data_IF_887704600940
#
_entry.id   IF_887704600940
#
_cell.length_a   1.000
_cell.length_b   1.000
_cell.length_c   1.000
_cell.angle_alpha   90.00
_cell.angle_beta   90.00
_cell.angle_gamma   90.00
#
_symmetry.space_group_name_H-M   'P 1'
#
loop_
_entity.id
_entity.type
_entity.pdbx_description
1 polymer ?
#
# COMPACT_ATOMS: atom_id res chain seq x y z
N UNK A 1 30.83 7.16 68.98
CA UNK A 1 31.74 8.42 68.74
C UNK A 1 30.87 8.33 67.12
N UNK A 2 29.68 8.61 66.58
CA UNK A 2 28.87 8.94 65.62
C UNK A 2 29.59 10.56 64.81
N UNK A 3 30.27 10.09 63.12
CA UNK A 3 30.35 11.10 62.83
C UNK A 3 29.81 11.00 61.28
N UNK A 4 28.58 11.30 60.51
CA UNK A 4 28.08 11.15 59.33
C UNK A 4 28.65 12.33 58.56
N UNK A 5 29.23 11.87 57.26
CA UNK A 5 28.42 13.20 56.27
C UNK A 5 28.61 12.54 54.73
N UNK A 6 27.92 13.01 54.36
CA UNK A 6 26.93 12.69 52.92
C UNK A 6 28.00 12.69 52.08
N UNK A 7 27.74 12.32 50.81
CA UNK A 7 27.74 12.70 49.18
C UNK A 7 27.22 14.04 48.97
N UNK A 8 28.00 14.60 47.93
CA UNK A 8 27.20 15.38 47.49
C UNK A 8 26.98 15.03 45.62
N UNK A 9 25.37 15.73 45.50
CA UNK A 9 24.23 15.61 44.34
C UNK A 9 25.15 16.18 43.23
N UNK A 10 25.27 15.65 42.16
CA UNK A 10 25.24 16.76 41.39
C UNK A 10 24.27 16.98 40.29
N UNK A 11 22.96 17.81 41.10
CA UNK A 11 21.98 18.31 40.46
C UNK A 11 22.00 20.33 40.19
N UNK A 12 21.86 20.98 39.35
CA UNK A 12 21.62 22.28 38.94
C UNK A 12 22.66 23.47 39.36
N UNK A 13 23.67 23.59 38.56
CA UNK A 13 24.38 24.63 38.31
C UNK A 13 24.22 25.51 37.30
N UNK A 14 23.01 26.23 37.02
CA UNK A 14 22.48 27.13 36.25
C UNK A 14 22.21 28.60 37.02
N UNK A 15 22.53 29.47 37.66
CA UNK A 15 22.66 30.73 37.97
C UNK A 15 22.54 31.26 39.85
N UNK A 16 23.90 31.96 39.53
CA UNK A 16 23.56 33.50 40.66
C UNK A 16 25.20 33.81 40.81
N UNK A 17 25.88 34.46 39.92
CA UNK A 17 26.62 35.77 40.95
C UNK A 17 26.48 36.52 39.84
N UNK A 18 25.88 37.93 40.08
CA UNK A 18 26.09 39.02 39.08
C UNK A 18 27.07 40.03 39.93
N UNK A 19 28.52 40.23 39.40
CA UNK A 19 29.23 40.91 39.81
C UNK A 19 30.16 41.66 38.47
N UNK A 20 29.47 42.01 37.82
CA UNK A 20 30.10 42.47 36.32
C UNK A 20 29.99 44.05 35.67
N UNK A 21 29.02 44.37 36.37
CA UNK A 21 28.37 45.85 36.15
C UNK A 21 28.04 46.62 37.47
N UNK A 22 28.89 47.39 37.68
CA UNK A 22 29.08 48.08 38.45
C UNK A 22 29.41 49.44 37.10
N UNK A 23 28.70 50.67 37.71
CA UNK A 23 28.62 51.73 37.03
C UNK A 23 27.88 51.58 35.50
N UNK A 24 26.78 52.13 35.46
CA UNK A 24 26.20 52.47 34.84
C UNK A 24 25.18 53.02 35.58
N UNK A 25 25.01 54.58 36.10
CA UNK A 25 23.60 55.45 36.60
C UNK A 25 22.88 55.74 35.47
N UNK A 26 21.44 55.71 35.28
CA UNK A 26 20.72 55.62 34.17
C UNK A 26 19.97 56.69 35.19
N UNK A 27 19.48 57.65 35.77
CA UNK A 27 18.12 58.32 35.83
C UNK A 27 16.82 57.97 35.23
N UNK A 28 15.84 58.29 35.50
CA UNK A 28 14.64 58.37 35.58
C UNK A 28 13.99 57.76 33.94
N UNK A 29 12.78 56.84 33.88
CA UNK A 29 12.04 57.30 33.30
C UNK A 29 12.06 57.53 31.17
N UNK A 30 12.31 56.11 30.52
CA UNK A 30 12.50 56.12 29.58
C UNK A 30 12.48 54.79 29.10
N UNK A 31 12.93 53.67 29.71
CA UNK A 31 13.32 52.34 29.83
C UNK A 31 12.54 51.25 29.31
N UNK A 32 11.26 51.24 30.20
CA UNK A 32 10.14 50.23 29.80
C UNK A 32 9.80 49.81 28.44
N UNK A 33 9.75 50.90 28.12
CA UNK A 33 9.04 50.74 26.37
C UNK A 33 10.51 49.91 25.53
N UNK A 34 11.68 50.42 25.77
CA UNK A 34 12.80 49.95 25.13
C UNK A 34 12.93 48.33 25.29
N UNK A 35 12.97 47.82 26.52
CA UNK A 35 13.14 46.87 27.02
C UNK A 35 11.98 45.99 26.07
N UNK A 36 10.66 46.23 26.21
CA UNK A 36 9.44 45.66 25.55
C UNK A 36 9.85 45.40 24.40
N UNK A 37 10.06 46.36 23.50
CA UNK A 37 10.66 46.47 22.59
C UNK A 37 12.00 45.18 21.78
N UNK A 38 12.97 44.99 22.71
CA UNK A 38 13.94 44.27 22.38
C UNK A 38 13.64 43.30 22.93
N UNK A 39 12.34 42.52 23.97
CA UNK A 39 12.12 41.20 24.16
C UNK A 39 11.08 40.86 22.99
N UNK A 40 10.21 41.67 22.54
CA UNK A 40 9.57 41.19 21.09
C UNK A 40 10.16 41.53 19.81
N UNK A 41 11.45 42.13 19.50
CA UNK A 41 12.36 41.81 18.71
C UNK A 41 12.91 40.78 18.51
N UNK A 42 13.60 40.50 19.77
CA UNK A 42 14.07 38.94 20.16
C UNK A 42 13.24 37.69 19.90
N UNK A 43 11.76 37.74 20.26
CA UNK A 43 11.20 36.39 20.30
C UNK A 43 10.60 36.53 18.63
N UNK A 44 10.41 37.95 18.02
CA UNK A 44 10.69 37.97 16.13
C UNK A 44 11.49 37.19 15.96
N UNK A 45 12.56 37.76 16.24
CA UNK A 45 14.52 36.83 15.63
C UNK A 45 13.84 35.67 15.55
N UNK A 46 13.64 35.33 17.15
CA UNK A 46 13.90 33.40 17.36
C UNK A 46 12.57 32.66 16.47
N UNK A 47 11.62 33.08 16.98
CA UNK A 47 10.13 32.23 15.64
C UNK A 47 10.48 32.43 14.01
N UNK A 48 11.21 33.91 13.83
CA UNK A 48 11.40 33.63 12.26
C UNK A 48 13.10 32.40 11.85
N UNK A 49 14.24 32.34 13.23
CA UNK A 49 14.90 31.64 12.75
C UNK A 49 14.33 29.95 13.18
N UNK A 50 13.74 29.94 14.19
CA UNK A 50 12.95 28.68 14.67
C UNK A 50 11.99 28.34 12.64
N UNK A 51 11.20 29.18 12.65
CA UNK A 51 10.43 28.88 11.57
C UNK A 51 11.31 28.54 10.50
N UNK A 52 12.21 28.90 9.98
CA UNK A 52 13.81 28.97 8.45
C UNK A 52 14.08 27.54 9.27
N UNK A 53 14.49 27.11 10.23
CA UNK A 53 15.13 26.08 10.44
C UNK A 53 13.96 24.94 10.58
N UNK A 54 12.76 25.14 10.86
CA UNK A 54 11.52 24.26 10.36
C UNK A 54 11.13 23.94 9.02
N UNK A 55 11.22 24.99 8.33
CA UNK A 55 10.81 25.01 6.84
C UNK A 55 11.96 24.47 5.90
N UNK A 56 13.08 24.88 6.36
CA UNK A 56 14.40 23.99 5.49
C UNK A 56 14.42 22.70 6.16
N UNK A 57 14.02 21.97 7.40
CA UNK A 57 14.00 20.63 7.74
C UNK A 57 12.79 20.13 7.18
N UNK A 58 12.21 20.33 7.03
CA UNK A 58 10.47 20.14 6.10
C UNK A 58 10.78 19.94 4.82
N UNK A 59 11.14 21.10 4.44
CA UNK A 59 11.43 21.61 3.35
C UNK A 59 12.30 20.34 2.43
N UNK A 60 13.70 20.18 3.08
CA UNK A 60 15.00 19.43 2.62
C UNK A 60 14.45 17.71 2.47
N UNK A 61 14.01 17.57 3.92
CA UNK A 61 13.54 15.87 3.80
C UNK A 61 11.96 16.05 2.52
N UNK A 62 10.88 16.52 2.57
CA UNK A 62 9.63 16.29 2.04
C UNK A 62 10.12 16.54 0.48
N UNK A 63 10.46 18.04 -0.03
CA UNK A 63 10.98 18.30 -1.31
C UNK A 63 12.21 17.13 -1.74
N UNK A 64 13.06 17.40 -0.97
CA UNK A 64 14.17 16.29 -1.94
C UNK A 64 13.77 14.80 -2.33
N UNK A 65 12.87 14.32 -1.97
CA UNK A 65 12.59 13.13 -1.98
C UNK A 65 11.78 12.93 -3.23
N UNK A 66 10.85 13.95 -3.41
CA UNK A 66 9.85 13.90 -4.27
C UNK A 66 10.38 14.56 -6.08
N UNK A 67 11.46 15.33 -5.60
CA UNK A 67 12.36 16.02 -6.82
C UNK A 67 13.16 14.90 -7.22
N UNK A 68 13.49 13.88 -6.43
CA UNK A 68 14.71 12.68 -6.78
C UNK A 68 13.87 11.66 -7.00
N UNK A 69 12.74 11.41 -7.25
CA UNK A 69 11.98 9.84 -8.14
C UNK A 69 11.34 10.52 -9.53
N UNK A 70 11.30 12.11 -9.36
CA UNK A 70 10.65 12.61 -10.53
C UNK A 70 11.86 12.63 -11.45
N UNK A 71 12.55 13.19 -11.45
CA UNK A 71 14.39 12.98 -11.79
C UNK A 71 14.74 11.13 -12.45
N UNK A 72 14.72 10.17 -11.48
CA UNK A 72 14.87 9.19 -11.75
C UNK A 72 13.37 8.46 -13.23
N UNK A 73 12.34 9.06 -12.84
CA UNK A 73 11.23 8.86 -14.12
C UNK A 73 11.66 9.66 -15.27
N UNK A 74 12.30 10.60 -15.47
CA UNK A 74 12.28 11.65 -16.33
C UNK A 74 13.92 11.32 -17.18
N UNK A 75 14.74 10.28 -16.41
CA UNK A 75 16.34 9.83 -16.84
C UNK A 75 15.86 7.96 -17.17
N UNK A 76 14.63 7.72 -17.20
CA UNK A 76 14.79 6.16 -16.91
C UNK A 76 14.49 6.17 -18.43
N UNK A 77 15.06 4.92 -18.95
CA UNK A 77 14.42 4.47 -20.16
C UNK A 77 13.20 3.60 -20.47
N UNK A 78 12.80 3.49 -19.52
CA UNK A 78 11.38 2.36 -19.09
C UNK A 78 10.20 3.96 -19.19
N UNK A 79 9.12 3.40 -19.65
CA UNK A 79 8.31 3.90 -18.84
C UNK A 79 7.69 3.20 -17.47
N UNK A 80 7.73 4.83 -16.38
CA UNK A 80 7.41 4.72 -15.30
C UNK A 80 6.17 5.21 -15.03
N UNK A 81 5.42 4.81 -14.38
CA UNK A 81 3.74 5.48 -14.15
C UNK A 81 3.95 5.99 -12.76
N UNK A 82 3.88 6.47 -12.27
CA UNK A 82 2.93 7.35 -11.03
C UNK A 82 1.72 6.81 -11.09
N UNK A 83 1.54 5.76 -9.86
CA UNK A 83 -0.07 5.67 -9.80
C UNK A 83 -0.27 5.74 -8.09
N UNK A 84 -1.95 6.27 -7.76
CA UNK A 84 -1.94 5.99 -6.69
C UNK A 84 -2.18 5.05 -5.52
N UNK A 85 -2.18 4.68 -5.01
CA UNK A 85 -2.11 3.36 -3.64
C UNK A 85 -3.80 4.18 -2.46
N UNK A 86 -4.99 3.11 -2.89
CA UNK A 86 -6.25 3.65 -2.06
C UNK A 86 -6.30 2.35 -1.82
N UNK A 87 -6.47 2.18 -0.29
CA UNK A 87 -6.35 0.91 0.77
C UNK A 87 -7.96 1.30 1.61
N UNK A 88 -9.27 0.59 0.95
CA UNK A 88 -10.56 1.17 1.52
C UNK A 88 -10.29 0.77 3.09
N UNK A 89 -9.97 -0.21 3.72
CA UNK A 89 -9.64 -0.06 5.17
C UNK A 89 -8.94 0.56 5.76
N UNK A 90 -8.34 1.67 4.94
CA UNK A 90 -7.91 3.17 5.79
C UNK A 90 -9.55 3.69 6.16
N UNK A 91 -9.94 3.55 4.94
CA UNK A 91 -11.44 4.54 5.20
C UNK A 91 -12.49 4.01 6.16
N UNK A 92 -12.40 2.61 6.28
CA UNK A 92 -13.52 2.17 7.34
C UNK A 92 -13.11 1.68 8.42
N UNK A 93 -11.73 1.84 8.57
CA UNK A 93 -10.69 1.97 10.06
C UNK A 93 -11.32 3.30 10.74
N UNK A 94 -11.06 4.60 9.74
CA UNK A 94 -11.30 5.86 10.11
C UNK A 94 -12.86 5.89 10.43
N UNK A 95 -14.00 4.95 9.91
CA UNK A 95 -15.47 5.13 10.31
C UNK A 95 -16.07 4.18 11.45
N UNK A 96 -14.96 3.42 11.50
CA UNK A 96 -14.95 2.25 12.69
C UNK A 96 -14.69 3.02 13.76
N UNK A 97 -13.20 3.24 14.04
CA UNK A 97 -12.58 3.11 15.04
C UNK A 97 -12.71 4.27 16.08
N UNK A 98 -13.65 4.21 16.61
CA UNK A 98 -13.99 5.60 17.60
C UNK A 98 -13.40 5.61 18.91
N UNK A 99 -13.85 6.63 19.32
CA UNK A 99 -13.54 5.98 20.85
C UNK A 99 -14.19 5.35 22.02
N UNK A 100 -15.12 4.73 21.59
CA UNK A 100 -15.87 3.77 22.80
C UNK A 100 -14.81 2.04 21.93
N UNK A 101 -14.66 2.22 21.12
CA UNK A 101 -14.46 1.09 20.36
C UNK A 101 -12.77 0.98 20.69
N UNK A 102 -12.02 1.90 20.70
CA UNK A 102 -10.63 1.99 21.22
C UNK A 102 -10.47 1.72 22.56
N UNK A 103 -11.23 2.06 23.19
CA UNK A 103 -11.63 1.95 25.00
C UNK A 103 -11.80 0.14 25.11
N UNK A 104 -13.19 -0.21 24.55
CA UNK A 104 -13.66 -1.22 24.46
C UNK A 104 -11.81 -2.21 23.76
N UNK A 105 -10.87 -2.11 23.17
CA UNK A 105 -9.96 -2.45 22.61
C UNK A 105 -9.04 -2.60 24.10
N UNK A 106 -8.92 -1.63 24.38
CA UNK A 106 -7.87 -1.16 25.53
C UNK A 106 -8.21 -1.96 26.95
N UNK A 107 -9.58 -1.91 27.41
CA UNK A 107 -9.95 -2.69 28.35
C UNK A 107 -9.78 -4.22 27.99
N UNK A 108 -9.88 -4.49 26.97
CA UNK A 108 -9.99 -6.24 26.57
C UNK A 108 -8.26 -6.08 27.01
N UNK A 109 -7.82 -5.96 26.16
CA UNK A 109 -5.96 -6.05 26.85
C UNK A 109 -5.68 -6.42 28.33
N UNK A 110 -6.74 -5.08 28.97
CA UNK A 110 -5.85 -5.16 30.55
C UNK A 110 -6.55 -6.39 31.36
N UNK A 111 -7.97 -6.90 30.41
CA UNK A 111 -8.47 -7.94 31.29
C UNK A 111 -7.67 -9.37 30.56
N UNK A 112 -7.39 -9.41 29.43
CA UNK A 112 -6.25 -10.46 29.12
C UNK A 112 -4.96 -10.77 29.78
N UNK A 113 -4.42 -8.85 29.71
CA UNK A 113 -3.01 -9.50 30.60
C UNK A 113 -3.03 -9.68 31.86
N UNK A 114 -4.29 -9.20 32.73
CA UNK A 114 -4.82 -9.74 34.15
C UNK A 114 -5.33 -11.23 34.51
N UNK A 115 -5.32 -12.30 33.32
CA UNK A 115 -6.24 -13.56 33.40
C UNK A 115 -7.42 -13.68 33.45
N UNK A 116 -8.03 -12.50 33.54
CA UNK A 116 -9.55 -12.40 33.59
C UNK A 116 -10.04 -13.03 32.27
N UNK A 117 -10.31 -12.68 31.29
CA UNK A 117 -10.19 -12.92 30.19
C UNK A 117 -9.40 -14.16 29.62
N UNK A 118 -9.97 -15.13 29.14
CA UNK A 118 -9.16 -16.00 28.36
C UNK A 118 -9.33 -15.78 26.75
N UNK A 119 -8.16 -16.16 26.10
CA UNK A 119 -8.28 -15.99 24.25
C UNK A 119 -9.51 -16.79 23.88
N UNK A 120 -9.80 -17.79 24.22
CA UNK A 120 -10.74 -18.34 23.84
C UNK A 120 -12.36 -17.51 23.79
N UNK A 121 -12.49 -17.06 24.91
CA UNK A 121 -13.63 -15.67 24.72
C UNK A 121 -13.42 -15.05 23.81
N UNK A 122 -12.64 -14.68 22.97
CA UNK A 122 -12.39 -13.50 22.03
C UNK A 122 -13.49 -14.20 20.79
N UNK A 123 -14.80 -13.17 20.51
CA UNK A 123 -15.50 -13.61 19.70
C UNK A 123 -15.24 -13.71 17.96
N UNK A 124 -14.89 -14.90 17.42
CA UNK A 124 -14.72 -14.34 15.92
C UNK A 124 -15.88 -14.19 15.29
N UNK A 125 -15.44 -13.07 14.79
CA UNK A 125 -16.61 -11.99 13.69
C UNK A 125 -16.91 -11.88 12.90
N UNK A 126 -17.64 -12.89 11.92
CA UNK A 126 -17.29 -13.28 10.50
C UNK A 126 -18.37 -12.70 9.69
N UNK A 127 -19.44 -11.82 10.34
CA UNK A 127 -20.80 -11.97 9.54
C UNK A 127 -20.63 -10.61 8.80
N UNK A 128 -20.34 -10.11 8.03
CA UNK A 128 -21.26 -8.98 7.04
C UNK A 128 -20.96 -8.29 6.55
N UNK A 129 -19.47 -8.11 6.28
CA UNK A 129 -18.32 -7.03 5.09
C UNK A 129 -17.42 -8.21 4.56
N UNK A 130 -17.43 -7.81 3.06
CA UNK A 130 -17.03 -8.51 1.81
C UNK A 130 -15.44 -7.89 2.40
N UNK A 131 -14.39 -9.44 2.11
CA UNK A 131 -13.08 -9.37 1.96
C UNK A 131 -12.26 -8.42 1.14
N UNK A 132 -12.70 -7.82 0.18
CA UNK A 132 -12.21 -6.74 -1.18
C UNK A 132 -12.03 -5.35 -0.13
N UNK A 133 -13.70 -5.24 1.10
CA UNK A 133 -13.34 -4.27 1.52
C UNK A 133 -12.55 -3.81 2.64
N UNK A 134 -11.98 -4.71 3.05
CA UNK A 134 -11.11 -4.80 3.87
C UNK A 134 -9.51 -5.49 3.83
N UNK A 135 -9.52 -5.89 2.45
CA UNK A 135 -7.89 -6.48 2.41
C UNK A 135 -7.91 -5.90 0.73
N UNK A 136 -8.86 -5.15 -0.02
CA UNK A 136 -8.41 -4.39 -1.60
C UNK A 136 -7.40 -3.22 -1.31
N UNK A 137 -6.43 -3.86 -2.15
CA UNK A 137 -5.71 -2.74 -2.92
C UNK A 137 -6.18 -1.73 -4.39
N UNK A 138 -6.27 -0.62 -4.13
CA UNK A 138 -6.17 -0.04 -5.85
C UNK A 138 -5.11 0.81 -5.86
N UNK A 139 -3.99 0.23 -6.76
CA UNK A 139 -3.49 0.83 -7.32
C UNK A 139 -3.49 1.19 -8.97
N UNK A 140 -3.55 2.71 -9.07
CA UNK A 140 -4.60 2.60 -10.50
C UNK A 140 -3.30 3.98 -11.01
N UNK A 141 -3.44 3.55 -12.31
CA UNK A 141 -2.57 4.12 -13.12
C UNK A 141 -3.59 5.20 -14.39
N UNK A 142 -3.29 5.87 -15.46
CA UNK A 142 -3.70 6.53 -16.03
C UNK A 142 -3.82 5.76 -17.69
N UNK A 143 -4.48 4.97 -18.32
CA UNK A 143 -3.90 4.72 -19.64
C UNK A 143 -5.31 5.65 -20.76
N UNK A 144 -4.68 5.33 -22.06
CA UNK A 144 -5.81 6.35 -23.01
C UNK A 144 -6.12 5.04 -24.07
N UNK A 145 -8.11 4.93 -24.89
CA UNK A 145 -8.03 4.27 -25.94
C UNK A 145 -8.98 4.84 -26.84
N UNK A 146 -8.53 4.44 -28.11
CA UNK A 146 -8.50 5.33 -29.21
C UNK A 146 -8.07 6.38 -29.91
N UNK A 147 -7.79 6.62 -30.97
CA UNK A 147 -7.38 7.72 -31.41
C UNK A 147 -7.68 8.94 -31.31
N UNK A 148 -8.50 8.94 -30.64
CA UNK A 148 -9.94 10.67 -29.67
C UNK A 148 -8.69 10.37 -28.48
N UNK A 149 -7.62 9.56 -28.07
CA UNK A 149 -7.53 9.50 -26.21
C UNK A 149 -7.90 9.94 -25.37
N UNK A 150 -9.15 8.76 -25.61
CA UNK A 150 -10.35 8.78 -24.15
C UNK A 150 -9.20 8.39 -23.14
N UNK A 151 -9.31 8.68 -22.09
CA UNK A 151 -8.27 8.72 -20.81
C UNK A 151 -9.34 8.00 -19.46
N UNK A 152 -8.42 7.28 -19.21
CA UNK A 152 -9.14 5.91 -17.93
C UNK A 152 -8.30 5.95 -17.28
N UNK A 153 -8.73 6.12 -15.94
CA UNK A 153 -8.50 5.70 -14.62
C UNK A 153 -8.17 4.23 -14.41
N UNK A 154 -6.99 3.60 -13.95
CA UNK A 154 -7.25 1.98 -14.21
C UNK A 154 -6.66 1.35 -13.26
N UNK A 155 -7.24 0.13 -12.44
CA UNK A 155 -6.73 -0.29 -11.61
C UNK A 155 -5.63 -1.45 -12.14
N UNK A 156 -4.63 -1.49 -11.82
CA UNK A 156 -3.58 -2.24 -12.09
C UNK A 156 -3.41 -3.69 -11.60
N UNK A 157 -3.69 -4.81 -12.00
CA UNK A 157 -4.40 -5.65 -11.17
C UNK A 157 -3.57 -6.64 -11.54
N UNK A 158 -2.83 -7.41 -11.11
CA UNK A 158 -2.08 -8.60 -10.87
C UNK A 158 -2.87 -10.19 -11.03
N UNK A 159 -4.12 -9.96 -9.82
CA UNK A 159 -4.99 -11.23 -9.89
C UNK A 159 -6.35 -11.33 -10.91
N UNK A 160 -6.04 -10.55 -12.27
CA UNK A 160 -6.92 -10.86 -13.38
C UNK A 160 -6.06 -10.18 -14.92
N UNK A 161 -6.57 -10.88 -16.04
CA UNK A 161 -5.78 -10.38 -17.43
C UNK A 161 -6.44 -10.05 -18.31
N UNK A 162 -7.96 -9.52 -18.35
CA UNK A 162 -8.50 -8.71 -19.02
C UNK A 162 -8.15 -7.04 -18.95
N UNK A 163 -7.91 -6.37 -19.88
CA UNK A 163 -8.32 -4.79 -19.91
C UNK A 163 -10.07 -4.64 -20.21
N UNK A 164 -10.18 -3.72 -18.94
CA UNK A 164 -12.09 -3.76 -19.39
C UNK A 164 -12.30 -1.94 -19.34
N UNK A 165 -13.17 -1.15 -19.91
CA UNK A 165 -13.71 0.16 -19.45
C UNK A 165 -15.23 -0.31 -19.51
N UNK A 166 -15.65 1.27 -18.89
CA UNK A 166 -17.39 1.33 -18.70
C UNK A 166 -17.60 1.60 -20.43
N UNK A 167 -18.61 1.15 -21.09
CA UNK A 167 -19.23 1.42 -22.49
C UNK A 167 -20.17 3.11 -22.49
N UNK A 168 -19.72 4.01 -23.16
CA UNK A 168 -21.15 4.84 -23.03
C UNK A 168 -22.49 4.32 -23.27
N UNK A 169 -22.61 2.62 -23.73
CA UNK A 169 -24.28 2.05 -23.39
C UNK A 169 -24.05 1.67 -22.26
N UNK A 170 -23.26 1.62 -21.20
CA UNK A 170 -23.29 1.88 -19.84
C UNK A 170 -24.46 1.89 -19.12
N UNK A 171 -25.79 1.35 -18.46
CA UNK A 171 -26.68 1.91 -17.97
C UNK A 171 -26.81 1.91 -16.37
N UNK A 172 -25.91 0.79 -15.96
CA UNK A 172 -25.30 1.67 -14.45
C UNK A 172 -25.67 2.04 -13.87
N UNK A 173 -25.93 2.53 -13.07
CA UNK A 173 -25.56 3.86 -11.79
C UNK A 173 -24.49 3.86 -11.43
N UNK A 174 -23.21 3.00 -11.23
CA UNK A 174 -21.81 3.52 -11.49
C UNK A 174 -21.18 4.07 -12.07
N UNK A 175 -21.27 3.82 -13.44
CA UNK A 175 -21.12 4.22 -14.80
C UNK A 175 -21.19 5.28 -14.62
N UNK A 176 -22.51 6.31 -14.10
CA UNK A 176 -22.37 7.54 -14.22
C UNK A 176 -21.91 8.43 -13.64
N UNK A 177 -20.95 8.05 -12.53
CA UNK A 177 -19.68 8.77 -11.96
C UNK A 177 -18.18 8.86 -12.39
N UNK A 178 -18.56 7.91 -14.22
CA UNK A 178 -17.25 7.77 -14.78
C UNK A 178 -17.08 8.12 -15.77
N UNK A 179 -15.52 7.56 -16.32
CA UNK A 179 -15.32 8.37 -17.67
C UNK A 179 -15.70 6.90 -18.42
N UNK A 180 -16.39 6.93 -19.52
CA UNK A 180 -17.13 6.02 -20.82
C UNK A 180 -15.98 6.57 -21.84
N UNK A 181 -16.59 4.68 -22.19
CA UNK A 181 -15.49 4.52 -24.03
C UNK A 181 -16.76 4.93 -24.97
N UNK A 182 -16.58 5.87 -25.59
CA UNK A 182 -17.55 6.01 -27.09
C UNK A 182 -16.76 5.51 -28.27
N UNK A 183 -17.12 4.39 -28.59
CA UNK A 183 -16.69 3.99 -29.76
C UNK A 183 -16.81 4.73 -31.44
N UNK A 184 -18.28 5.24 -31.16
CA UNK A 184 -18.35 6.13 -32.40
C UNK A 184 -17.47 7.17 -32.17
N UNK A 185 -16.65 8.04 -31.63
CA UNK A 185 -15.71 8.85 -31.47
C UNK A 185 -14.04 8.80 -31.80
N UNK A 186 -13.84 6.99 -32.16
CA UNK A 186 -12.68 6.54 -32.25
C UNK A 186 -12.71 5.93 -33.96
N UNK A 187 -11.84 6.26 -34.65
CA UNK A 187 -12.15 5.87 -36.26
C UNK A 187 -10.99 4.24 -36.53
N UNK A 188 -10.42 4.16 -35.28
CA UNK A 188 -9.79 3.15 -35.16
C UNK A 188 -10.53 1.91 -34.24
N UNK A 189 -11.40 2.29 -33.91
CA UNK A 189 -12.30 0.73 -33.43
C UNK A 189 -12.89 0.06 -34.57
N UNK A 190 -12.23 -1.27 -34.05
CA UNK A 190 -13.15 -2.47 -34.85
C UNK A 190 -13.71 -3.11 -33.91
N UNK A 191 -15.20 -3.29 -34.42
CA UNK A 191 -15.89 -3.96 -33.93
C UNK A 191 -15.93 -5.78 -33.70
N UNK A 192 -16.32 -5.89 -32.12
CA UNK A 192 -16.03 -7.73 -32.07
C UNK A 192 -17.30 -8.27 -31.71
N UNK A 193 -17.82 -7.29 -30.52
CA UNK A 193 -19.28 -7.47 -29.98
C UNK A 193 -19.55 -8.70 -29.67
N UNK A 194 -18.17 -10.05 -29.32
CA UNK A 194 -18.63 -11.29 -28.43
C UNK A 194 -19.18 -11.11 -26.87
N UNK A 195 -19.93 -11.49 -26.39
CA UNK A 195 -20.62 -10.88 -24.99
C UNK A 195 -19.91 -11.72 -24.20
N UNK A 196 -19.50 -11.04 -23.04
CA UNK A 196 -18.19 -11.28 -21.95
C UNK A 196 -19.23 -11.31 -20.64
N UNK A 197 -18.73 -12.23 -19.64
CA UNK A 197 -18.91 -11.77 -18.32
C UNK A 197 -17.35 -12.19 -17.17
N UNK A 198 -17.68 -11.51 -16.49
CA UNK A 198 -16.05 -11.84 -15.43
C UNK A 198 -16.86 -11.54 -13.71
N UNK A 199 -16.28 -11.95 -13.41
CA UNK A 199 -17.12 -12.08 -11.93
C UNK A 199 -15.26 -12.18 -10.94
N UNK A 200 -15.43 -10.89 -10.06
CA UNK A 200 -13.95 -10.92 -9.32
C UNK A 200 -14.40 -10.92 -7.95
N UNK A 201 -13.68 -11.25 -7.01
CA UNK A 201 -13.75 -10.98 -5.81
C UNK A 201 -15.03 -9.80 -4.86
N UNK A 202 -14.56 -9.25 -5.40
CA UNK A 202 -15.46 -7.60 -5.53
C UNK A 202 -17.08 -7.80 -6.11
N UNK A 203 -17.68 -8.79 -6.79
CA UNK A 203 -18.81 -8.65 -7.96
C UNK A 203 -18.49 -8.79 -9.40
N UNK A 204 -19.36 -8.42 -9.90
CA UNK A 204 -19.18 -9.05 -11.78
C UNK A 204 -19.73 -7.91 -12.17
N UNK A 205 -18.89 -8.14 -13.78
CA UNK A 205 -19.21 -6.85 -14.55
C UNK A 205 -19.83 -7.65 -16.00
N UNK A 206 -21.17 -7.00 -17.17
CA UNK A 206 -21.37 -7.90 -17.83
C UNK A 206 -20.91 -6.25 -19.42
N UNK A 207 -20.63 -7.10 -20.14
CA UNK A 207 -20.20 -6.75 -21.65
C UNK A 207 -19.53 -7.14 -22.84
N UNK A 208 -18.95 -6.53 -23.43
CA UNK A 208 -18.95 -7.11 -24.64
C UNK A 208 -17.59 -7.24 -25.09
N UNK A 209 -16.51 -7.80 -25.62
CA UNK A 209 -15.90 -7.55 -26.90
C UNK A 209 -15.40 -6.23 -27.60
N UNK A 210 -14.67 -5.86 -27.43
CA UNK A 210 -13.97 -4.46 -28.74
C UNK A 210 -12.43 -4.72 -29.03
N UNK A 211 -12.44 -3.75 -30.18
CA UNK A 211 -10.81 -3.61 -30.58
C UNK A 211 -10.58 -2.34 -30.53
N UNK A 212 -9.69 -1.64 -30.34
CA UNK A 212 -9.24 -0.30 -30.85
C UNK A 212 -7.65 -0.10 -30.26
N UNK A 213 -7.40 0.89 -30.26
CA UNK A 213 -5.74 1.28 -29.83
C UNK A 213 -5.84 1.73 -28.36
N UNK A 214 -4.72 0.83 -27.52
CA UNK A 214 -4.64 0.99 -26.24
C UNK A 214 -3.45 2.07 -26.33
N UNK A 215 -3.17 2.98 -25.64
CA UNK A 215 -1.98 3.79 -25.21
C UNK A 215 -1.81 3.55 -23.70
N UNK A 216 -0.71 3.34 -22.87
CA UNK A 216 -0.39 3.54 -21.71
C UNK A 216 1.30 3.93 -21.77
N UNK A 217 0.76 5.11 -21.31
CA UNK A 217 2.30 6.60 -21.62
C UNK A 217 2.34 6.46 -23.45
N UNK A 218 3.65 5.99 -23.56
CA UNK A 218 4.13 6.59 -25.14
C UNK A 218 4.06 5.04 -25.31
N UNK A 219 3.53 4.27 -25.65
CA UNK A 219 3.57 2.85 -25.86
C UNK A 219 1.99 2.81 -26.42
N UNK A 220 1.88 2.68 -27.97
CA UNK A 220 0.29 2.63 -28.49
C UNK A 220 0.33 0.71 -29.19
N UNK A 221 -0.47 0.13 -28.99
CA UNK A 221 -1.07 -1.18 -29.48
C UNK A 221 -2.24 -0.95 -29.87
N UNK A 222 -2.71 -1.97 -30.82
CA UNK A 222 -3.96 -2.38 -31.25
C UNK A 222 -4.32 -3.74 -30.45
N UNK A 223 -5.43 -3.22 -29.33
CA UNK A 223 -5.55 -4.41 -28.55
C UNK A 223 -7.29 -4.74 -28.23
N UNK A 224 -7.52 -6.10 -27.61
CA UNK A 224 -8.88 -6.16 -27.61
C UNK A 224 -9.00 -6.24 -26.25
N UNK A 225 -10.14 -5.50 -25.65
CA UNK A 225 -10.99 -5.34 -24.74
C UNK A 225 -11.91 -5.25 -24.40
N UNK A 226 -12.56 -5.41 -23.09
CA UNK A 226 -14.23 -5.26 -23.06
C UNK A 226 -14.58 -3.80 -22.83
N UNK A 227 -15.86 -3.63 -23.22
CA UNK A 227 -16.84 -2.79 -23.24
C UNK A 227 -17.65 -3.24 -22.20
N UNK A 228 -17.90 -2.27 -20.99
CA UNK A 228 -18.93 -2.60 -19.95
C UNK A 228 -20.12 -2.25 -20.02
N UNK A 229 -20.87 -2.82 -20.29
CA UNK A 229 -22.32 -2.13 -19.76
C UNK A 229 -23.34 -2.31 -18.86
N UNK A 230 -22.79 -3.33 -18.05
CA UNK A 230 -23.36 -3.39 -16.24
C UNK A 230 -22.25 -3.78 -15.38
N UNK A 231 -22.40 -3.25 -14.66
CA UNK A 231 -21.47 -2.47 -13.27
C UNK A 231 -22.68 -2.98 -11.85
N UNK A 232 -23.51 -3.03 -11.84
CA UNK A 232 -24.87 -3.63 -10.86
C UNK A 232 -24.08 -4.21 -9.90
N UNK A 233 -23.39 -5.54 -10.29
CA UNK A 233 -23.36 -6.44 -9.73
C UNK A 233 -21.61 -6.30 -8.83
N UNK A 234 -21.01 -4.80 -9.03
CA UNK A 234 -19.71 -4.58 -8.50
C UNK A 234 -19.50 -3.67 -7.43
N UNK A 235 -21.10 -2.82 -7.72
CA UNK A 235 -21.35 -1.82 -6.30
C UNK A 235 -21.71 -2.61 -4.70
N UNK A 236 -21.11 -1.70 -3.80
CA UNK A 236 -21.16 -0.34 -3.80
C UNK A 236 -19.65 0.33 -4.03
N UNK A 237 -18.84 -0.50 -4.68
CA UNK A 237 -17.09 -0.95 -4.28
C UNK A 237 -16.87 0.07 -5.67
N UNK A 238 -17.55 0.13 -6.46
CA UNK A 238 -17.49 0.61 -7.92
C UNK A 238 -18.12 2.18 -8.16
N UNK A 239 -19.18 2.46 -7.56
CA UNK A 239 -19.42 4.28 -7.20
C UNK A 239 -18.60 4.75 -6.42
N UNK A 240 -18.20 4.26 -5.34
CA UNK A 240 -16.90 4.75 -4.17
C UNK A 240 -16.08 4.93 -4.41
N UNK A 241 -14.97 4.40 -5.69
CA UNK A 241 -14.16 4.46 -6.02
C UNK A 241 -13.53 5.36 -7.27
N UNK A 242 -12.46 5.80 -7.44
CA UNK A 242 -11.89 6.26 -8.17
C UNK A 242 -11.24 6.23 -9.39
N UNK A 243 -11.64 4.97 -9.37
CA UNK A 243 -11.41 4.11 -11.12
C UNK A 243 -12.42 4.30 -12.42
N UNK A 244 -12.03 4.21 -13.44
CA UNK A 244 -12.86 3.70 -14.52
C UNK A 244 -12.85 2.11 -14.64
N UNK A 245 -12.00 1.63 -14.89
CA UNK A 245 -11.69 0.06 -15.32
C UNK A 245 -10.72 -0.40 -14.30
N UNK A 246 -10.51 -1.98 -15.43
CA UNK A 246 -9.19 -2.74 -15.09
C UNK A 246 -8.51 -2.77 -16.11
N UNK A 247 -6.64 -2.77 -15.44
CA UNK A 247 -5.95 -3.18 -16.69
C UNK A 247 -5.60 -4.49 -15.42
N UNK A 248 -5.86 -5.78 -16.59
CA UNK A 248 -5.43 -7.18 -15.88
C UNK A 248 -3.82 -6.99 -16.36
N UNK A 249 -3.14 -7.39 -15.30
CA UNK A 249 -1.36 -7.98 -15.55
C UNK A 249 -1.21 -9.20 -14.98
N UNK A 250 -2.14 -10.25 -14.89
CA UNK A 250 -1.99 -11.67 -14.64
C UNK A 250 -1.25 -12.43 -16.04
N UNK A 251 -2.07 -13.65 -16.16
CA UNK A 251 -1.74 -14.11 -17.77
C UNK A 251 -3.05 -14.20 -17.91
N UNK A 252 -2.72 -15.10 -19.78
CA UNK A 252 -3.87 -15.36 -20.59
C UNK A 252 -4.65 -16.47 -20.24
N UNK A 253 -4.16 -17.23 -19.19
CA UNK A 253 -5.21 -18.43 -18.73
C UNK A 253 -5.67 -18.00 -18.05
N UNK A 254 -6.01 -16.56 -17.40
CA UNK A 254 -7.42 -16.56 -16.49
C UNK A 254 -7.69 -15.13 -17.50
N UNK A 255 -7.28 -14.88 -18.85
CA UNK A 255 -8.45 -13.98 -19.56
C UNK A 255 -9.66 -14.79 -20.13
N UNK A 256 -10.36 -14.03 -19.67
CA UNK A 256 -11.49 -14.52 -20.64
C UNK A 256 -11.53 -14.31 -22.11
N UNK A 257 -12.03 -15.34 -23.36
CA UNK A 257 -12.01 -15.12 -24.51
C UNK A 257 -10.34 -15.15 -24.75
N UNK A 258 -9.48 -15.79 -24.06
CA UNK A 258 -7.92 -15.97 -24.41
C UNK A 258 -7.22 -14.78 -25.08
N UNK A 259 -7.73 -13.36 -24.28
CA UNK A 259 -6.94 -12.57 -25.03
C UNK A 259 -5.53 -12.20 -24.51
N UNK A 260 -4.48 -11.90 -25.08
CA UNK A 260 -3.08 -11.69 -24.51
C UNK A 260 -2.82 -10.68 -23.22
N UNK A 261 -2.35 -10.49 -22.78
CA UNK A 261 -1.83 -9.32 -21.42
C UNK A 261 -1.37 -8.29 -22.35
N UNK A 262 -2.14 -7.23 -22.17
CA UNK A 262 -1.67 -5.89 -22.48
C UNK A 262 -0.38 -5.86 -22.58
N UNK A 263 0.76 -6.04 -21.41
CA UNK A 263 2.57 -5.95 -21.90
C UNK A 263 3.26 -7.15 -22.71
N UNK A 264 2.29 -8.20 -22.25
CA UNK A 264 2.94 -9.53 -23.27
C UNK A 264 2.57 -8.63 -24.82
N UNK A 265 1.45 -8.36 -25.35
CA UNK A 265 1.13 -7.38 -26.82
C UNK A 265 1.77 -6.36 -26.64
N UNK A 266 2.62 -5.60 -26.58
CA UNK A 266 3.01 -4.74 -26.45
C UNK A 266 4.50 -5.29 -26.54
N UNK A 267 5.50 -6.46 -25.86
CA UNK A 267 6.40 -6.87 -26.37
C UNK A 267 5.88 -7.39 -27.82
N UNK A 268 4.80 -8.15 -28.31
CA UNK A 268 5.19 -8.97 -29.53
C UNK A 268 4.72 -7.48 -30.61
N UNK A 269 4.01 -6.69 -30.10
CA UNK A 269 4.51 -5.38 -31.33
C UNK A 269 6.01 -4.36 -31.10
N UNK A 270 6.52 -4.57 -30.55
CA UNK A 270 7.81 -4.15 -30.41
C UNK A 270 8.25 -2.91 -29.63
N UNK A 271 7.13 -2.48 -29.04
CA UNK A 271 6.85 -1.54 -28.09
C UNK A 271 7.46 -1.50 -27.08
N UNK A 272 7.92 -2.56 -26.63
CA UNK A 272 8.96 -2.68 -25.27
C UNK A 272 9.66 -3.91 -25.03
N UNK A 273 10.89 -3.48 -25.05
CA UNK A 273 12.11 -4.40 -25.28
C UNK A 273 11.84 -5.97 -24.37
N UNK A 274 11.42 -6.06 -23.73
CA UNK A 274 11.18 -7.31 -22.23
C UNK A 274 9.49 -7.38 -22.15
N UNK A 275 8.98 -8.30 -22.25
CA UNK A 275 7.40 -9.02 -21.66
C UNK A 275 7.42 -8.70 -20.24
N UNK A 276 8.13 -7.81 -19.29
CA UNK A 276 7.93 -7.71 -17.77
C UNK A 276 7.23 -6.47 -17.22
N UNK A 277 6.97 -6.34 -16.20
CA UNK A 277 6.86 -5.10 -14.87
C UNK A 277 7.28 -5.15 -13.85
N UNK A 278 7.00 -4.10 -13.35
CA UNK A 278 7.78 -3.88 -11.92
C UNK A 278 6.49 -3.01 -11.24
N UNK A 279 6.65 -3.26 -9.85
CA UNK A 279 5.98 -2.81 -8.66
C UNK A 279 7.38 -1.63 -7.57
N UNK A 280 7.36 -0.91 -7.24
CA UNK A 280 8.15 0.13 -6.32
C UNK A 280 7.09 0.93 -5.76
N UNK A 281 7.04 0.56 -4.48
CA UNK A 281 5.82 0.81 -3.49
C UNK A 281 6.93 1.23 -1.91
N UNK A 282 7.07 3.00 -2.22
CA UNK A 282 8.03 3.28 -1.23
C UNK A 282 7.54 3.64 0.30
N UNK A 283 8.23 3.02 1.19
CA UNK A 283 7.64 3.04 2.83
C UNK A 283 7.06 4.28 3.13
N UNK A 284 8.16 5.72 2.78
CA UNK A 284 7.49 6.75 2.76
C UNK A 284 6.58 7.84 2.45
N UNK A 285 6.43 7.41 1.31
CA UNK A 285 5.12 7.80 0.41
C UNK A 285 3.87 7.42 0.73
N UNK A 286 3.29 6.76 1.87
CA UNK A 286 1.76 6.32 1.98
C UNK A 286 0.85 6.25 0.96
N UNK A 287 0.82 7.33 0.02
CA UNK A 287 -0.19 7.17 -1.36
C UNK A 287 0.08 7.26 -2.77
N UNK A 288 1.67 6.71 -2.66
CA UNK A 288 1.95 6.08 -4.33
C UNK A 288 2.95 5.10 -4.31
N UNK A 289 2.73 4.51 -5.95
CA UNK A 289 3.38 3.65 -5.81
C UNK A 289 3.75 4.05 -7.05
N UNK A 290 4.50 3.03 -8.03
CA UNK A 290 5.33 3.00 -9.27
C UNK A 290 5.45 2.01 -10.12
N UNK A 291 4.97 1.82 -11.15
CA UNK A 291 4.92 0.60 -12.32
C UNK A 291 5.60 0.83 -13.37
N UNK A 292 6.38 0.40 -13.38
CA UNK A 292 7.40 0.44 -14.79
C UNK A 292 7.73 -0.77 -15.70
N UNK A 293 7.18 -0.39 -17.16
CA UNK A 293 6.91 -1.67 -17.83
C UNK A 293 8.33 -1.53 -18.85
N UNK A 294 8.49 -2.75 -19.11
CA UNK A 294 10.03 -2.69 -20.20
C UNK A 294 10.92 -3.39 -19.92
N UNK A 295 11.44 -2.83 -18.88
CA UNK A 295 12.70 -3.48 -18.16
C UNK A 295 12.51 -2.89 -16.70
N UNK A 296 13.88 -3.30 -15.68
CA UNK A 296 13.89 -2.57 -14.35
C UNK A 296 14.56 -1.30 -13.94
N UNK A 297 14.42 -0.88 -13.06
CA UNK A 297 14.81 0.57 -12.78
C UNK A 297 15.42 0.35 -11.64
N UNK A 298 16.92 -0.20 -12.08
CA UNK A 298 17.95 -0.13 -10.85
C UNK A 298 18.36 0.80 -9.33
N UNK A 299 17.48 2.16 -10.12
CA UNK A 299 17.04 3.10 -9.12
C UNK A 299 16.63 2.35 -8.30
N UNK A 300 15.46 1.77 -8.15
CA UNK A 300 14.17 1.55 -6.71
C UNK A 300 14.44 0.37 -6.09
N UNK A 301 15.59 -0.22 -6.46
CA UNK A 301 16.33 -1.15 -5.12
C UNK A 301 17.56 -1.74 -5.10
N UNK A 302 18.19 -2.30 -4.42
CA UNK A 302 19.43 -2.49 -3.70
C UNK A 302 19.35 -3.91 -3.12
N UNK A 303 21.11 -4.29 -3.71
CA UNK A 303 21.48 -5.33 -3.65
C UNK A 303 21.43 -6.00 -4.88
N UNK A 304 20.88 -7.61 -4.51
CA UNK A 304 20.78 -8.13 -5.89
C UNK A 304 19.08 -8.83 -5.82
N UNK A 305 18.70 -8.99 -7.02
CA UNK A 305 17.39 -9.64 -7.49
C UNK A 305 17.33 -11.34 -7.50
N UNK A 306 16.69 -11.68 -6.68
CA UNK A 306 16.36 -13.19 -6.78
C UNK A 306 14.89 -13.54 -7.08
N UNK A 307 15.04 -14.92 -8.36
CA UNK A 307 14.12 -14.97 -8.90
C UNK A 307 13.69 -16.23 -8.54
N UNK A 308 12.14 -16.34 -8.22
CA UNK A 308 11.53 -17.43 -8.11
C UNK A 308 10.32 -17.91 -9.22
N UNK A 309 10.53 -19.16 -9.54
CA UNK A 309 10.16 -19.62 -10.81
C UNK A 309 8.30 -20.04 -10.16
N UNK A 310 7.80 -19.48 -11.21
CA UNK A 310 6.37 -19.99 -11.16
C UNK A 310 5.94 -21.17 -11.03
N UNK A 311 5.10 -21.77 -10.52
CA UNK A 311 4.74 -23.32 -10.46
C UNK A 311 3.12 -23.15 -10.89
N UNK A 312 2.79 -22.18 -11.48
CA UNK A 312 1.26 -22.27 -12.10
C UNK A 312 0.96 -21.08 -13.03
N UNK A 313 1.31 -20.93 -14.11
CA UNK A 313 0.97 -20.05 -15.05
C UNK A 313 -0.65 -19.72 -15.55
N UNK A 314 -1.37 -19.63 -14.33
CA UNK A 314 -2.65 -19.12 -13.99
C UNK A 314 -2.12 -17.63 -13.04
N UNK A 315 -1.46 -17.74 -12.44
CA UNK A 315 -1.08 -16.85 -11.46
C UNK A 315 -0.17 -16.43 -10.98
N UNK A 316 0.48 -15.08 -10.54
CA UNK A 316 2.09 -15.09 -10.39
C UNK A 316 2.35 -15.93 -8.86
N UNK A 317 1.72 -17.15 -8.74
CA UNK A 317 2.36 -18.00 -8.14
C UNK A 317 3.68 -18.71 -7.82
N UNK A 318 4.14 -18.36 -6.60
CA UNK A 318 5.54 -19.41 -6.55
C UNK A 318 5.22 -20.44 -5.36
N UNK A 319 5.89 -21.17 -4.81
CA UNK A 319 6.27 -21.73 -3.62
C UNK A 319 7.66 -21.52 -2.93
N UNK A 320 7.14 -21.40 -1.48
CA UNK A 320 8.13 -20.95 -0.47
C UNK A 320 7.17 -21.70 1.04
N UNK A 321 8.70 -22.00 1.68
CA UNK A 321 8.11 -22.25 3.02
C UNK A 321 8.14 -21.41 3.88
N UNK A 322 7.05 -20.75 4.52
CA UNK A 322 6.32 -19.80 5.57
C UNK A 322 6.98 -20.20 6.84
N UNK A 323 7.07 -19.20 8.05
CA UNK A 323 7.37 -18.97 8.93
C UNK A 323 6.99 -17.95 9.85
N UNK A 324 5.87 -18.02 10.50
CA UNK A 324 5.53 -17.12 10.95
C UNK A 324 5.47 -17.43 13.00
N UNK A 325 7.16 -17.01 13.22
CA UNK A 325 7.28 -17.46 14.56
C UNK A 325 7.45 -18.95 14.53
N UNK A 326 6.94 -19.90 15.37
CA UNK A 326 7.14 -21.15 15.48
C UNK A 326 5.84 -22.01 15.22
N UNK A 327 4.94 -20.91 14.46
CA UNK A 327 3.69 -21.92 13.42
C UNK A 327 4.59 -21.98 11.45
N UNK A 328 4.64 -22.93 11.15
CA UNK A 328 5.33 -23.39 9.72
C UNK A 328 4.54 -23.78 9.25
N UNK A 329 4.92 -23.70 7.69
CA UNK A 329 4.56 -24.60 6.36
C UNK A 329 5.08 -24.46 5.14
N UNK A 330 5.30 -25.79 4.99
CA UNK A 330 6.53 -25.66 3.78
C UNK A 330 5.68 -25.78 2.22
N UNK A 331 6.08 -25.69 1.69
CA UNK A 331 5.82 -25.96 0.16
C UNK A 331 4.45 -24.97 -0.15
N UNK A 332 4.27 -23.86 0.83
CA UNK A 332 3.44 -23.35 0.70
C UNK A 332 2.85 -22.99 -0.86
N UNK A 333 1.60 -22.31 -1.28
CA UNK A 333 1.48 -21.65 -2.62
C UNK A 333 1.82 -20.54 -2.42
N UNK A 334 2.30 -19.32 -2.92
CA UNK A 334 2.08 -18.02 -2.75
C UNK A 334 2.24 -16.72 -3.70
N UNK A 335 0.66 -16.17 -3.83
CA UNK A 335 0.08 -15.80 -4.78
C UNK A 335 0.75 -13.78 -4.44
N UNK A 336 1.84 -13.47 -5.76
CA UNK A 336 1.93 -12.30 -5.51
C UNK A 336 1.23 -11.23 -6.34
N UNK A 337 0.69 -10.31 -5.26
CA UNK A 337 -0.59 -9.81 -5.49
C UNK A 337 -0.54 -8.28 -5.20
N UNK A 338 -0.73 -7.29 -6.35
CA UNK A 338 -0.57 -5.78 -6.15
C UNK A 338 -2.04 -5.24 -5.64
N UNK A 339 -3.02 -6.11 -5.56
CA UNK A 339 -4.73 -5.72 -5.65
C UNK A 339 -4.72 -5.96 -4.14
N UNK A 340 -3.68 -6.49 -3.30
CA UNK A 340 -4.37 -7.09 -1.85
C UNK A 340 -3.32 -6.48 -1.14
N UNK A 341 -4.19 -5.39 0.10
CA UNK A 341 -3.55 -4.55 0.94
C UNK A 341 -2.54 -4.95 2.07
N UNK A 342 -2.59 -6.68 2.27
CA UNK A 342 -2.02 -6.99 3.62
C UNK A 342 -1.68 -8.15 2.98
N UNK A 343 -0.90 -9.22 4.54
CA UNK A 343 -0.47 -10.53 3.60
C UNK A 343 -1.84 -11.40 4.27
N UNK A 344 -1.83 -12.28 3.40
CA UNK A 344 -2.83 -13.82 3.74
C UNK A 344 -2.78 -14.55 3.64
N UNK A 345 -3.36 -15.14 4.58
CA UNK A 345 -2.91 -17.00 5.13
C UNK A 345 -3.99 -17.45 4.94
N UNK A 346 -4.07 -19.20 5.26
CA UNK A 346 -5.27 -20.07 5.25
C UNK A 346 -5.92 -19.82 6.92
N UNK A 347 -7.06 -19.49 7.16
CA UNK A 347 -7.95 -19.64 8.64
C UNK A 347 -7.08 -20.79 9.48
N UNK A 348 -6.55 -21.34 9.31
CA UNK A 348 -6.23 -22.70 10.09
C UNK A 348 -4.98 -22.71 10.25
N UNK A 349 -3.95 -22.13 9.90
CA UNK A 349 -2.44 -21.45 9.84
C UNK A 349 -2.55 -19.85 10.54
N UNK A 350 -3.56 -19.22 10.64
CA UNK A 350 -3.39 -17.90 11.48
C UNK A 350 -3.85 -18.46 12.50
N UNK A 351 -5.26 -19.14 12.80
CA UNK A 351 -5.59 -19.15 14.23
C UNK A 351 -4.52 -19.92 15.42
N UNK A 352 -3.59 -20.54 14.57
CA UNK A 352 -2.58 -21.12 15.37
C UNK A 352 -1.57 -19.83 15.41
N UNK A 353 -1.04 -19.29 14.89
CA UNK A 353 -0.12 -18.23 14.96
C UNK A 353 -0.95 -17.16 15.99
N UNK A 354 -2.12 -16.64 15.52
CA UNK A 354 -3.02 -15.71 16.68
C UNK A 354 -3.10 -16.30 18.66
N UNK A 355 -2.82 -17.55 18.11
CA UNK A 355 -2.75 -18.03 19.52
C UNK A 355 -1.33 -18.26 20.23
N UNK A 356 -0.57 -17.88 19.22
CA UNK A 356 0.86 -17.73 19.75
C UNK A 356 0.94 -15.72 20.23
N UNK A 357 0.77 -14.94 19.61
CA UNK A 357 0.24 -13.46 19.92
C UNK A 357 -0.85 -13.31 20.90
N UNK A 358 -0.55 -12.10 21.67
CA UNK A 358 -1.66 -11.35 22.13
C UNK A 358 -2.43 -10.26 21.17
N UNK A 359 -3.36 -11.13 20.35
CA UNK A 359 -4.43 -9.60 19.61
C UNK A 359 -6.12 -9.96 20.06
N UNK A 360 -6.38 -8.95 19.78
CA UNK A 360 -8.07 -8.53 20.36
C UNK A 360 -8.60 -8.52 18.51
N UNK A 361 -9.58 -9.20 18.64
CA UNK A 361 -10.02 -8.92 17.32
C UNK A 361 -11.22 -7.59 17.63
N UNK A 362 -11.36 -7.03 16.43
CA UNK A 362 -11.86 -5.68 16.14
C UNK A 362 -14.00 -5.89 15.60
N UNK A 363 -14.74 -5.81 16.62
CA UNK A 363 -15.73 -5.69 16.77
C UNK A 363 -16.28 -5.74 15.26
N UNK A 364 -17.37 -6.39 14.46
CA UNK A 364 -17.69 -6.88 13.52
C UNK A 364 -16.83 -6.33 11.90
N UNK A 365 -15.37 -6.38 12.49
CA UNK A 365 -14.84 -6.50 11.04
C UNK A 365 -13.62 -7.83 11.41
N UNK A 366 -13.31 -8.26 10.63
CA UNK A 366 -11.98 -9.56 10.36
C UNK A 366 -10.41 -8.93 10.31
N UNK A 367 -10.55 -7.89 11.39
CA UNK A 367 -9.16 -7.21 11.39
C UNK A 367 -8.94 -7.14 13.26
N UNK A 368 -7.79 -7.86 13.07
CA UNK A 368 -7.12 -7.64 14.80
C UNK A 368 -5.74 -6.73 14.83
N UNK A 369 -6.10 -6.18 16.21
CA UNK A 369 -5.33 -5.26 16.57
C UNK A 369 -4.00 -5.97 17.74
N UNK A 370 -3.04 -5.23 18.22
CA UNK A 370 -2.07 -5.84 19.36
C UNK A 370 -1.72 -4.13 19.54
N UNK A 371 -0.42 -4.40 20.87
CA UNK A 371 -0.07 -2.97 20.93
C UNK A 371 1.33 -3.01 20.25
N UNK A 372 0.77 -2.09 19.54
CA UNK A 372 2.80 -1.85 18.62
C UNK A 372 3.63 -2.14 19.40
N UNK A 373 3.93 -1.89 20.41
CA UNK A 373 5.17 -2.39 21.59
C UNK A 373 5.44 -3.45 21.73
N UNK A 374 4.48 -4.88 21.25
CA UNK A 374 4.73 -5.94 21.90
C UNK A 374 6.31 -6.53 20.98
N UNK A 375 6.91 -7.09 21.78
CA UNK A 375 8.36 -7.78 21.97
C UNK A 375 7.98 -9.14 21.10
N UNK A 376 6.61 -9.82 21.37
CA UNK A 376 6.75 -11.21 20.95
C UNK A 376 6.25 -11.10 19.62
N UNK A 377 5.92 -10.14 18.76
CA UNK A 377 5.74 -10.12 17.29
C UNK A 377 6.40 -10.72 16.77
N UNK A 378 6.71 -11.99 15.78
CA UNK A 378 7.76 -12.18 15.19
C UNK A 378 8.55 -12.32 13.75
N UNK A 379 9.55 -12.10 13.26
CA UNK A 379 9.80 -11.39 11.90
C UNK A 379 9.30 -12.52 11.49
N UNK A 380 8.15 -12.25 10.21
CA UNK A 380 7.55 -13.50 9.01
C UNK A 380 8.68 -13.94 8.12
N UNK A 381 8.90 -15.49 7.98
CA UNK A 381 10.14 -15.95 7.06
C UNK A 381 8.79 -16.62 5.50
N UNK A 382 9.40 -16.34 4.50
CA UNK A 382 9.14 -16.97 3.42
C UNK A 382 10.17 -17.40 3.18
N UNK A 383 10.68 -18.47 3.01
CA UNK A 383 12.14 -19.14 1.82
C UNK A 383 11.88 -20.26 1.04
N UNK A 384 12.78 -20.08 0.01
CA UNK A 384 12.97 -20.64 -0.92
C UNK A 384 14.10 -21.65 -0.95
N UNK A 385 14.41 -22.12 -2.03
CA UNK A 385 16.17 -22.79 -1.93
C UNK A 385 17.02 -21.49 -2.39
N UNK A 386 17.03 -20.55 -2.49
CA UNK A 386 17.62 -19.39 -2.99
C UNK A 386 18.20 -18.58 -1.82
N UNK A 387 16.86 -18.29 -1.56
CA UNK A 387 16.69 -17.02 -0.67
C UNK A 387 15.56 -17.24 0.37
N UNK A 388 15.78 -16.37 1.71
CA UNK A 388 15.01 -16.12 2.62
C UNK A 388 14.52 -14.46 2.62
N UNK A 389 13.32 -14.38 2.48
CA UNK A 389 12.31 -12.64 2.49
C UNK A 389 11.96 -12.47 3.83
N UNK A 390 11.96 -11.52 4.50
CA UNK A 390 11.07 -11.46 6.00
C UNK A 390 10.82 -10.23 6.11
N UNK A 391 9.57 -10.24 6.46
CA UNK A 391 8.92 -8.92 7.08
C UNK A 391 8.64 -8.72 8.69
N UNK A 392 9.31 -7.78 9.31
CA UNK A 392 9.68 -7.70 10.27
C UNK A 392 8.47 -6.86 10.82
N UNK A 393 7.85 -7.11 12.34
CA UNK A 393 6.80 -6.52 13.08
C UNK A 393 6.25 -5.29 12.62
N UNK A 394 7.09 -4.11 12.41
CA UNK A 394 7.22 -2.60 12.22
C UNK A 394 6.70 -2.60 10.10
N UNK A 395 7.03 -3.27 9.35
CA UNK A 395 5.90 -3.39 8.41
C UNK A 395 4.86 -3.82 8.04
N UNK A 396 4.37 -4.63 8.92
CA UNK A 396 2.67 -5.25 8.82
C UNK A 396 2.55 -4.86 10.44
N UNK A 397 2.71 -3.66 10.86
CA UNK A 397 2.04 -3.20 11.46
C UNK A 397 1.35 -1.46 11.08
N UNK A 398 0.53 -1.47 11.54
CA UNK A 398 -0.60 0.22 11.03
C UNK A 398 -0.72 0.70 12.31
N UNK A 399 -0.04 1.71 12.93
CA UNK A 399 -0.73 2.63 14.02
C UNK A 399 -1.99 3.24 13.47
N UNK A 400 -3.25 3.04 14.57
CA UNK A 400 -4.05 2.90 14.59
C UNK A 400 -4.84 4.52 15.92
N UNK A 401 -3.52 4.56 16.70
CA UNK A 401 -3.98 5.94 17.55
C UNK A 401 -2.55 5.80 18.01
N UNK A 402 -2.17 7.15 17.81
CA UNK A 402 -0.32 7.18 18.13
C UNK A 402 -0.03 8.03 19.71
N UNK A 403 -1.29 7.72 20.03
CA UNK A 403 -1.73 8.09 21.59
C UNK A 403 -1.61 7.15 22.18
N UNK A 404 -2.29 6.14 21.93
CA UNK A 404 -3.06 5.29 22.65
C UNK A 404 -1.81 3.94 22.37
N UNK A 405 -1.29 4.15 21.32
CA UNK A 405 -0.35 2.60 21.57
C UNK A 405 -0.78 1.77 20.63
N UNK A 406 -2.08 1.36 19.92
CA UNK A 406 -2.71 0.14 19.26
C UNK A 406 -2.47 -0.01 17.75
N UNK A 407 -1.87 -1.09 17.56
CA UNK A 407 -1.24 -1.23 15.84
C UNK A 407 -2.62 -2.22 15.62
N UNK A 408 -2.98 -1.74 14.09
CA UNK A 408 -3.58 -3.00 13.12
C UNK A 408 -2.64 -4.02 12.63
N UNK A 409 -3.11 -5.25 12.80
CA UNK A 409 -2.14 -6.25 12.01
C UNK A 409 -2.24 -6.17 10.97
N UNK A 410 -1.57 -6.05 9.56
CA UNK A 410 -1.73 -6.38 8.30
C UNK A 410 -1.45 -7.96 7.39
N UNK A 411 -2.27 -8.30 8.48
CA UNK A 411 -2.41 -10.39 8.22
C UNK A 411 -3.59 -10.82 8.29
N UNK A 412 -4.59 -10.98 7.71
CA UNK A 412 -5.72 -11.25 7.57
C UNK A 412 -5.83 -12.85 6.83
N UNK A 413 -7.05 -13.82 7.67
CA UNK A 413 -6.98 -15.02 6.42
C UNK A 413 -8.08 -14.48 5.34
N UNK A 414 -7.67 -15.73 4.45
CA UNK A 414 -8.70 -15.96 3.06
C UNK A 414 -8.21 -17.11 2.92
N UNK A 415 -8.98 -17.80 3.05
CA UNK A 415 -9.70 -19.55 2.45
C UNK A 415 -9.53 -19.77 1.02
N UNK A 416 -8.41 -19.81 -0.01
CA UNK A 416 -8.43 -19.88 -1.42
C UNK A 416 -8.15 -21.19 -0.98
N UNK A 417 -7.27 -22.13 -0.47
CA UNK A 417 -6.78 -23.07 -0.19
C UNK A 417 -6.12 -23.68 1.21
N UNK A 418 -5.60 -24.73 0.96
CA UNK A 418 -5.48 -25.10 2.74
C UNK A 418 -3.93 -24.82 2.99
N UNK A 419 -3.12 -24.26 1.51
CA UNK A 419 -2.00 -24.06 1.62
C UNK A 419 -1.47 -22.81 0.76
N UNK A 420 -2.47 -22.04 0.77
CA UNK A 420 -2.04 -20.40 -0.25
C UNK A 420 -2.17 -19.34 0.25
N UNK A 421 -1.29 -18.64 0.22
CA UNK A 421 -0.76 -17.29 0.56
C UNK A 421 -1.04 -16.00 -0.44
N UNK A 422 -1.28 -14.87 0.22
CA UNK A 422 -1.13 -13.80 -0.44
C UNK A 422 0.12 -13.01 0.04
N UNK A 423 1.17 -12.40 -0.65
CA UNK A 423 1.84 -11.45 -0.53
C UNK A 423 1.39 -10.12 -1.45
N UNK A 424 0.52 -9.30 -0.52
CA UNK A 424 -0.07 -8.05 -0.94
C UNK A 424 1.18 -6.51 -0.62
N UNK A 425 0.43 -5.37 -0.24
CA UNK A 425 0.97 -3.82 0.01
C UNK A 425 2.12 -4.42 1.16
N UNK A 426 1.89 -4.71 2.36
CA UNK A 426 2.78 -5.04 3.01
C UNK A 426 3.94 -5.49 2.66
N UNK A 427 3.95 -6.78 1.89
CA UNK A 427 5.29 -7.23 1.44
C UNK A 427 6.14 -6.41 0.31
N UNK A 428 5.50 -5.93 -0.79
CA UNK A 428 5.78 -4.67 -1.57
C UNK A 428 6.04 -3.16 -1.22
N UNK A 429 5.72 -2.99 0.17
CA UNK A 429 6.18 -1.66 1.13
C UNK A 429 7.91 -1.88 1.25
N UNK A 430 8.18 -3.43 1.31
CA UNK A 430 9.44 -3.88 1.26
C UNK A 430 10.86 -4.56 0.50
N UNK A 431 9.52 -5.02 -0.31
CA UNK A 431 10.72 -5.36 -1.41
C UNK A 431 10.15 -4.96 -2.54
N UNK A 432 11.10 -4.16 -3.54
CA UNK A 432 10.68 -4.32 -5.15
C UNK A 432 10.72 -5.22 -5.60
N UNK A 433 9.76 -5.38 -6.61
CA UNK A 433 8.75 -6.59 -7.12
C UNK A 433 8.81 -6.27 -8.64
N UNK A 434 9.23 -7.83 -9.91
CA UNK A 434 9.85 -7.59 -10.86
C UNK A 434 8.72 -8.98 -11.65
N UNK A 435 7.55 -8.81 -11.98
CA UNK A 435 6.96 -9.53 -12.76
C UNK A 435 7.36 -10.08 -14.55
N UNK A 436 7.87 -11.18 -14.62
CA UNK A 436 8.54 -11.59 -15.62
C UNK A 436 7.70 -12.85 -17.04
N UNK A 437 6.91 -12.06 -17.63
CA UNK A 437 6.25 -13.26 -18.43
C UNK A 437 7.47 -13.72 -19.08
N UNK A 438 8.56 -13.27 -20.06
CA UNK A 438 9.24 -13.76 -20.78
C UNK A 438 10.29 -15.51 -20.16
N UNK A 439 10.01 -14.82 -18.88
CA UNK A 439 10.67 -15.95 -18.60
C UNK A 439 9.73 -17.00 -17.29
N UNK A 440 8.68 -16.57 -17.25
CA UNK A 440 7.81 -17.58 -16.51
C UNK A 440 8.20 -17.15 -14.68
N UNK A 441 8.39 -15.75 -14.29
CA UNK A 441 8.84 -15.94 -12.59
C UNK A 441 9.11 -14.32 -12.23
N UNK A 442 8.72 -14.39 -11.15
CA UNK A 442 8.87 -13.32 -10.14
C UNK A 442 10.11 -12.96 -9.43
N UNK A 443 10.34 -11.77 -9.52
CA UNK A 443 12.11 -11.34 -9.29
C UNK A 443 11.71 -10.33 -7.80
N UNK A 444 12.54 -10.53 -6.87
CA UNK A 444 12.46 -9.96 -5.46
C UNK A 444 13.88 -9.29 -5.04
N UNK A 445 14.37 -7.83 -5.03
CA UNK A 445 15.17 -6.99 -3.96
C UNK A 445 14.95 -5.71 -2.86
N UNK A 446 15.26 -5.32 -2.13
CA UNK A 446 15.36 -4.63 -1.57
C UNK A 446 14.85 -3.14 -1.96
N UNK A 447 13.85 -2.60 -1.53
CA UNK A 447 13.22 -1.67 -2.15
C UNK A 447 14.21 -0.73 -1.10
N UNK A 448 14.39 0.12 -2.77
CA UNK A 448 15.23 1.46 -1.95
C UNK A 448 14.20 2.72 -1.19
N UNK A 449 14.91 3.26 -0.44
CA UNK A 449 14.12 4.20 0.45
C UNK A 449 14.37 5.93 0.00
#
# INVERSE_FOLDING_TARGET
MEYSEKEPNYSNGLMRNGSAFGHLKFDNMKSFKIQKKFQALYFIIFVCIIGSIFAYLVGSNYYGSKTDIDKIIANSNYLTIRGKLERPRDKLIKKVMNKNISNYIKESFKLLKSGLLKREHLVKNTDGIELDQVVGLMFYGTGEIGDNKQSFAFILDTGSSNLWVPSKACKSEGCSYKHTYDSEKSHTYEKDGTPVSIVYGSGGIKGFFSNDIFTLGHHTIPYKFIEVTQTDDLEPIYSGSPFDGILGLGWKSLAVGSVEPAIVEMKKKGQIENALFSFYFPAAEDANGYFTIGGIEESFYTGDITYEKLTNESYWQIQLDVAFGSVTLDNASIIVDSGTSAITAPSDFLDKFFNTITSIPVPFLPLRVVLCDDKTLPVLKFTSKGATYTIEPQQYLFDLDPTGGLCLIGITDVDIDASTFILGDVFFKKYYTIFDYDNERVGFALAKN
#
